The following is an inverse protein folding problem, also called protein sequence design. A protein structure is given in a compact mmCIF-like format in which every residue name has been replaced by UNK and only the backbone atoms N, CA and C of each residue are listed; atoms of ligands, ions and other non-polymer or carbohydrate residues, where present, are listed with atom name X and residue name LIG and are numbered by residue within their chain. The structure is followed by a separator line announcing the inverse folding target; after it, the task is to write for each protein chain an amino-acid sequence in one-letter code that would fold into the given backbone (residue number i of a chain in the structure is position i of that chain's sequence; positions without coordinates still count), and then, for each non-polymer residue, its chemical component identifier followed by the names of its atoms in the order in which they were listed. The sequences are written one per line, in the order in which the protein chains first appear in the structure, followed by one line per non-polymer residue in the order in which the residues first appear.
data_IF_561549523375
#
_entry.id   IF_561549523375
#
_cell.length_a   1.000
_cell.length_b   1.000
_cell.length_c   1.000
_cell.angle_alpha   90.00
_cell.angle_beta   90.00
_cell.angle_gamma   90.00
#
_symmetry.space_group_name_H-M   'P 1'
#
loop_
_entity.id
_entity.type
_entity.pdbx_description
1 polymer ?
#
# COMPACT_ATOMS: atom_id res chain seq x y z
N UNK A 1 -2.53 10.50 5.12
CA UNK A 1 -1.34 9.66 5.69
C UNK A 1 -0.26 11.56 5.43
N UNK A 2 0.10 11.61 6.78
CA UNK A 2 1.24 12.43 6.77
C UNK A 2 2.93 12.39 6.41
N UNK A 3 3.23 12.79 5.88
CA UNK A 3 4.54 12.77 5.71
C UNK A 3 5.45 12.57 7.01
N UNK A 4 5.27 12.91 8.05
CA UNK A 4 5.61 12.79 9.37
C UNK A 4 5.37 11.09 9.70
N UNK A 5 4.12 10.86 9.65
CA UNK A 5 4.05 9.52 9.73
C UNK A 5 4.32 8.10 9.14
N UNK A 6 4.86 8.37 7.75
CA UNK A 6 5.49 7.46 7.04
C UNK A 6 7.26 7.77 8.08
N UNK A 7 7.61 8.16 7.76
CA UNK A 7 9.35 8.12 8.75
C UNK A 7 9.31 7.46 9.88
N UNK A 8 7.94 7.90 10.55
CA UNK A 8 7.78 7.50 11.90
C UNK A 8 7.44 5.50 11.93
N UNK A 9 6.80 5.16 10.40
CA UNK A 9 6.62 4.13 10.44
C UNK A 9 7.85 3.39 9.89
N UNK A 10 8.85 3.89 9.24
CA UNK A 10 10.02 3.53 8.82
C UNK A 10 11.01 3.61 10.28
N UNK A 11 11.40 4.58 11.20
CA UNK A 11 11.87 4.78 11.92
C UNK A 11 11.91 3.66 12.93
N UNK A 12 10.28 3.32 13.59
CA UNK A 12 9.91 1.67 14.21
C UNK A 12 10.24 0.72 13.41
N UNK A 13 10.30 0.48 12.65
CA UNK A 13 10.47 -0.99 11.87
C UNK A 13 11.67 -1.15 11.79
N UNK A 14 12.65 -0.15 10.98
CA UNK A 14 14.19 -0.43 11.20
C UNK A 14 15.09 0.05 12.40
N UNK A 15 14.28 0.42 13.43
CA UNK A 15 14.31 0.88 15.13
C UNK A 15 15.81 1.82 15.13
N UNK A 16 15.27 3.08 14.10
CA UNK A 16 15.89 4.33 13.60
C UNK A 16 15.24 5.24 14.17
N UNK A 17 16.11 6.20 14.91
CA UNK A 17 15.30 7.56 14.60
C UNK A 17 14.78 8.07 13.46
N UNK A 18 13.51 8.86 13.54
CA UNK A 18 12.72 9.22 12.92
C UNK A 18 13.66 10.12 11.37
N UNK A 19 14.34 10.78 12.53
CA UNK A 19 15.40 11.60 11.25
C UNK A 19 16.44 11.30 10.80
N UNK A 20 17.11 10.36 11.20
CA UNK A 20 17.91 9.17 10.66
C UNK A 20 17.56 8.49 9.81
N UNK A 21 16.23 8.43 9.95
CA UNK A 21 15.25 7.09 8.87
C UNK A 21 15.55 8.27 7.75
N UNK A 22 14.62 9.27 7.71
CA UNK A 22 14.80 10.25 7.12
C UNK A 22 15.94 10.51 6.09
N UNK A 23 16.83 11.45 6.35
CA UNK A 23 18.22 11.09 5.99
C UNK A 23 18.58 10.02 4.79
N UNK A 24 18.07 8.97 5.71
CA UNK A 24 18.92 7.71 4.69
C UNK A 24 18.18 7.53 3.42
N UNK A 25 17.20 7.78 3.66
CA UNK A 25 15.55 8.28 3.05
C UNK A 25 15.63 8.50 1.77
N UNK A 26 15.85 10.57 1.81
CA UNK A 26 16.07 11.23 0.63
C UNK A 26 17.72 10.92 0.19
N UNK A 27 18.65 10.51 0.67
CA UNK A 27 19.92 10.01 -0.29
C UNK A 27 19.98 8.74 -0.73
N UNK A 28 19.06 7.60 -0.38
CA UNK A 28 18.60 6.79 -1.02
C UNK A 28 17.71 6.73 -2.54
N UNK A 29 16.96 7.69 -2.49
CA UNK A 29 16.05 7.97 -3.95
C UNK A 29 16.68 7.76 -5.18
N UNK A 30 16.19 7.25 -6.23
CA UNK A 30 14.94 6.73 -5.71
C UNK A 30 15.60 5.15 -5.60
N UNK A 31 14.59 4.08 -4.43
CA UNK A 31 14.01 3.19 -3.96
C UNK A 31 14.09 1.90 -4.81
N UNK A 32 13.01 2.49 -5.92
CA UNK A 32 12.42 1.04 -6.35
C UNK A 32 11.29 0.71 -5.65
N UNK A 33 10.70 0.73 -4.73
CA UNK A 33 9.74 0.58 -4.45
C UNK A 33 8.17 0.94 -5.15
N UNK A 34 8.46 1.73 -6.13
CA UNK A 34 7.02 2.27 -7.14
C UNK A 34 8.03 2.07 -8.26
N UNK A 35 6.97 1.82 -9.27
CA UNK A 35 7.62 1.99 -10.80
C UNK A 35 7.88 3.36 -11.20
N UNK A 36 9.22 3.90 -11.32
CA UNK A 36 9.23 5.19 -11.37
C UNK A 36 8.34 5.82 -12.40
N UNK A 37 7.87 5.34 -13.02
CA UNK A 37 7.43 5.97 -14.20
C UNK A 37 5.79 5.74 -14.23
N UNK A 38 5.60 5.46 -12.83
CA UNK A 38 4.24 5.27 -12.81
C UNK A 38 3.60 6.69 -11.54
N UNK A 39 3.35 7.50 -11.96
CA UNK A 39 2.50 8.84 -11.54
C UNK A 39 1.14 7.97 -10.63
N UNK A 40 0.79 7.47 -9.50
CA UNK A 40 -0.24 6.82 -9.23
C UNK A 40 -0.93 7.99 -9.28
N UNK A 41 -0.85 8.84 -8.95
CA UNK A 41 -2.00 9.95 -8.31
C UNK A 41 -2.71 10.55 -10.13
N UNK A 42 -1.77 10.53 -10.94
CA UNK A 42 -2.26 10.59 -12.17
C UNK A 42 -3.03 9.48 -12.52
N UNK A 43 -2.55 8.33 -12.48
CA UNK A 43 -2.89 7.42 -13.37
C UNK A 43 -4.19 7.10 -12.65
N UNK A 44 -4.63 6.97 -11.36
CA UNK A 44 -5.99 7.02 -11.03
C UNK A 44 -6.66 8.21 -11.01
N UNK A 45 -6.32 9.33 -11.48
CA UNK A 45 -6.95 10.32 -12.11
C UNK A 45 -7.44 10.30 -12.99
N UNK A 46 -6.82 9.75 -14.22
CA UNK A 46 -7.00 9.35 -15.66
C UNK A 46 -7.81 7.70 -15.80
N UNK A 47 -7.66 7.26 -14.63
CA UNK A 47 -8.75 6.01 -14.50
C UNK A 47 -10.22 6.57 -14.17
N UNK A 48 -10.17 7.57 -13.45
CA UNK A 48 -11.17 8.34 -13.11
C UNK A 48 -11.61 7.57 -11.32
N UNK A 49 -11.17 7.09 -11.05
CA UNK A 49 -10.73 6.15 -9.52
C UNK A 49 -10.11 7.14 -8.57
N UNK A 50 -10.32 6.63 -7.32
CA UNK A 50 -9.77 6.83 -6.35
C UNK A 50 -8.57 6.00 -6.51
N UNK A 51 -7.39 6.92 -5.61
CA UNK A 51 -5.81 6.16 -5.12
C UNK A 51 -6.07 4.61 -4.87
N UNK A 52 -6.76 4.98 -3.88
CA UNK A 52 -7.02 3.80 -2.93
C UNK A 52 -7.69 2.30 -3.94
N UNK A 53 -8.77 2.71 -4.58
CA UNK A 53 -8.84 2.08 -5.57
C UNK A 53 -8.18 1.51 -6.65
N UNK A 54 -7.47 2.22 -7.15
CA UNK A 54 -5.83 2.08 -8.23
C UNK A 54 -5.07 1.18 -7.25
N UNK A 55 -4.78 1.83 -5.83
CA UNK A 55 -3.54 0.69 -5.30
C UNK A 55 -4.17 -0.15 -5.20
N UNK A 56 -5.18 -1.09 -4.42
CA UNK A 56 -5.84 -2.06 -4.16
C UNK A 56 -5.71 -3.33 -5.90
N UNK A 57 -6.03 -2.55 -7.12
CA UNK A 57 -6.06 -2.83 -8.00
C UNK A 57 -4.99 -3.21 -8.89
N UNK A 58 -3.56 -2.95 -8.07
CA UNK A 58 -2.51 -3.25 -8.22
C UNK A 58 -1.81 -4.26 -7.11
N UNK A 59 -2.48 -4.11 -5.87
CA UNK A 59 -2.10 -5.10 -5.08
C UNK A 59 -1.21 -6.77 -5.63
N UNK A 60 -1.87 -7.28 -6.73
CA UNK A 60 -1.32 -8.60 -6.42
C UNK A 60 0.38 -8.58 -6.99
N UNK A 61 0.34 -7.00 -8.09
CA UNK A 61 1.62 -6.84 -8.83
C UNK A 61 2.38 -6.52 -7.80
N UNK A 62 2.12 -5.15 -6.60
CA UNK A 62 2.90 -5.17 -5.74
C UNK A 62 3.47 -6.26 -4.88
N UNK A 63 2.61 -7.45 -4.73
CA UNK A 63 2.88 -8.47 -3.89
C UNK A 63 4.32 -9.38 -4.17
N UNK A 64 3.91 -9.54 -5.63
CA UNK A 64 4.76 -10.06 -6.32
C UNK A 64 6.24 -9.72 -6.83
N UNK A 65 6.18 -8.28 -6.86
CA UNK A 65 7.20 -7.58 -6.96
C UNK A 65 7.99 -6.80 -5.95
N UNK A 66 7.40 -7.34 -4.25
CA UNK A 66 7.81 -6.75 -3.42
C UNK A 66 8.41 -8.21 -3.03
N UNK A 67 7.88 -9.22 -3.38
CA UNK A 67 8.65 -10.96 -2.72
C UNK A 67 9.98 -11.42 -3.54
N UNK A 68 9.63 -10.59 -4.61
CA UNK A 68 11.17 -10.84 -5.61
C UNK A 68 12.24 -9.89 -5.13
N UNK A 69 12.19 -8.60 -5.09
CA UNK A 69 13.30 -7.71 -4.04
C UNK A 69 13.32 -7.86 -2.83
N UNK A 70 12.55 -8.37 -1.58
CA UNK A 70 12.81 -9.23 -0.39
C UNK A 70 13.63 -10.29 -0.51
N UNK A 71 13.28 -11.17 -1.90
CA UNK A 71 14.45 -12.48 -1.87
C UNK A 71 15.72 -11.82 -2.52
N UNK A 72 15.76 -10.86 -3.12
CA UNK A 72 17.09 -10.58 -3.25
C UNK A 72 18.17 -9.56 -2.24
N UNK A 73 17.08 -9.16 -1.55
CA UNK A 73 17.77 -8.14 -0.29
C UNK A 73 18.15 -9.62 0.71
N UNK A 74 17.46 -10.47 1.07
CA UNK A 74 17.66 -11.77 2.29
C UNK A 74 19.15 -12.37 1.55
N UNK A 75 18.84 -12.80 0.17
CA UNK A 75 20.23 -13.36 -0.40
C UNK A 75 21.45 -12.57 -0.54
N UNK A 76 21.61 -11.01 -0.76
CA UNK A 76 22.19 -10.31 -0.42
C UNK A 76 22.55 -9.96 1.02
N UNK A 77 22.00 -9.86 2.56
CA UNK A 77 22.26 -10.19 3.70
C UNK A 77 23.33 -11.50 3.87
N UNK A 78 22.67 -12.04 3.38
CA UNK A 78 23.92 -13.61 3.40
C UNK A 78 25.42 -13.35 2.94
N UNK A 79 25.45 -12.54 1.86
CA UNK A 79 26.54 -11.93 1.67
C UNK A 79 27.47 -11.21 2.74
N UNK A 80 26.63 -10.44 3.56
CA UNK A 80 27.06 -9.29 4.89
C UNK A 80 27.86 -10.05 5.92
N UNK A 81 26.68 -11.20 6.20
CA UNK A 81 27.60 -12.18 7.13
C UNK A 81 28.22 -13.29 7.00
N UNK A 82 28.96 -13.78 5.54
CA UNK A 82 29.93 -14.85 5.11
C UNK A 82 30.97 -13.78 4.55
N UNK A 83 31.87 -13.92 5.27
CA UNK A 83 33.55 -13.22 4.35
C UNK A 83 33.63 -13.69 3.44
N UNK A 84 34.12 -13.09 2.40
CA UNK A 84 34.13 -13.84 1.46
C UNK A 84 33.20 -14.11 -0.18
N UNK A 85 31.65 -13.92 0.42
CA UNK A 85 31.07 -14.71 -1.16
C UNK A 85 30.77 -13.52 -1.89
N UNK A 86 32.02 -13.68 -3.19
CA UNK A 86 31.99 -12.65 -4.54
C UNK A 86 30.58 -13.17 -5.26
N UNK A 87 29.03 -13.16 -5.08
CA UNK A 87 27.96 -12.98 -5.86
C UNK A 87 28.05 -11.63 -6.27
N UNK A 88 27.68 -11.98 -7.79
CA UNK A 88 27.46 -11.46 -8.99
C UNK A 88 27.15 -9.91 -8.68
N UNK A 89 27.40 -8.97 -8.95
CA UNK A 89 26.68 -7.60 -8.88
C UNK A 89 25.74 -7.21 -9.43
N UNK A 90 24.52 -7.00 -8.17
CA UNK A 90 23.09 -6.83 -8.40
C UNK A 90 22.78 -5.64 -8.33
N UNK A 91 21.87 -5.15 -8.90
CA UNK A 91 21.07 -3.85 -8.54
C UNK A 91 21.25 -2.98 -7.36
N UNK A 92 20.57 -4.52 -6.39
CA UNK A 92 20.46 -4.07 -4.95
C UNK A 92 21.37 -4.10 -4.26
N UNK A 93 22.73 -4.62 -4.43
CA UNK A 93 24.08 -4.74 -3.96
C UNK A 93 24.47 -3.14 -4.22
N UNK A 94 24.28 -2.56 -5.23
CA UNK A 94 25.13 -1.44 -5.84
C UNK A 94 24.15 -0.33 -5.18
N UNK A 95 22.73 -0.67 -5.05
CA UNK A 95 22.11 0.57 -4.42
C UNK A 95 22.54 0.73 -2.73
N UNK A 96 22.26 -0.42 -2.04
CA UNK A 96 22.22 -0.69 -0.80
C UNK A 96 24.06 -0.13 -0.41
N UNK A 97 25.14 -0.60 -1.05
CA UNK A 97 26.33 0.04 -0.66
C UNK A 97 26.79 1.65 -1.47
N UNK A 98 26.00 2.12 -2.33
CA UNK A 98 25.96 3.77 -2.83
C UNK A 98 24.94 4.03 -1.18
N UNK A 99 24.01 3.81 -0.73
CA UNK A 99 22.93 4.33 0.03
C UNK A 99 24.22 4.43 1.42
N UNK A 100 24.40 3.66 1.58
CA UNK A 100 25.38 2.97 2.92
C UNK A 100 26.68 3.97 3.13
N UNK A 101 27.16 4.44 1.94
CA UNK A 101 28.03 5.26 1.62
C UNK A 101 27.65 6.51 1.68
N UNK A 102 26.58 6.86 1.10
CA UNK A 102 26.14 8.85 1.09
C UNK A 102 25.80 9.02 2.60
N UNK A 103 24.89 7.76 3.50
CA UNK A 103 24.47 8.34 4.61
C UNK A 103 25.57 7.75 5.84
N UNK A 104 27.00 7.74 5.45
CA UNK A 104 27.67 6.82 6.51
C UNK A 104 27.20 5.86 7.33
N UNK A 105 25.94 4.93 7.11
CA UNK A 105 25.62 3.97 7.63
C UNK A 105 26.32 2.34 7.64
N UNK A 106 25.85 2.08 8.05
CA UNK A 106 26.48 0.13 8.00
C UNK A 106 25.31 -0.38 6.74
N UNK A 107 25.61 -1.23 6.05
CA UNK A 107 25.13 -2.47 4.89
C UNK A 107 23.36 -2.47 5.62
N UNK A 108 23.84 -3.19 6.54
CA UNK A 108 22.97 -3.67 7.50
C UNK A 108 21.50 -3.04 7.39
N UNK A 109 22.12 -1.19 8.07
CA UNK A 109 20.78 -0.54 8.58
C UNK A 109 20.11 -0.07 7.42
N UNK A 110 20.82 0.19 6.14
CA UNK A 110 20.30 0.08 4.79
C UNK A 110 19.09 -0.92 4.62
N UNK A 111 20.04 -2.17 5.08
CA UNK A 111 18.83 -3.56 4.16
C UNK A 111 17.71 -3.42 5.25
N UNK A 112 17.77 -2.61 6.92
CA UNK A 112 16.35 -2.96 7.23
C UNK A 112 15.48 -1.71 7.24
N UNK A 113 15.94 -0.64 6.69
CA UNK A 113 15.22 0.52 5.73
C UNK A 113 14.35 -0.15 4.91
N UNK A 114 15.08 -0.74 3.78
CA UNK A 114 14.53 -1.14 2.57
C UNK A 114 13.20 -2.43 3.14
N UNK A 115 13.66 -3.64 3.67
CA UNK A 115 12.28 -3.87 4.64
C UNK A 115 11.56 -3.71 5.07
N UNK A 116 11.68 -2.52 5.98
CA UNK A 116 10.50 -1.30 6.41
C UNK A 116 9.79 -0.75 4.73
N UNK A 117 10.61 -0.09 3.98
CA UNK A 117 10.16 -0.05 2.84
C UNK A 117 9.17 -1.13 1.78
N UNK A 118 9.51 -2.01 2.27
CA UNK A 118 8.40 -3.43 1.31
C UNK A 118 7.50 -3.34 2.93
N UNK A 119 7.34 -3.72 4.01
CA UNK A 119 6.52 -4.00 4.79
C UNK A 119 5.26 -2.67 4.78
N UNK A 120 6.31 -1.48 4.64
CA UNK A 120 5.01 -0.48 4.14
C UNK A 120 4.16 -0.14 3.04
N UNK A 121 5.16 -0.86 2.05
CA UNK A 121 4.21 -1.10 1.12
C UNK A 121 2.96 -2.03 0.62
N UNK A 122 3.50 -3.22 1.37
CA UNK A 122 2.60 -4.21 1.64
C UNK A 122 1.53 -3.71 2.27
N UNK A 123 1.89 -2.72 3.48
CA UNK A 123 0.59 -2.87 3.99
C UNK A 123 -0.45 -1.96 3.93
N UNK A 124 -0.04 -0.52 3.15
CA UNK A 124 -0.51 0.54 2.21
C UNK A 124 -1.40 -0.28 1.25
N UNK A 125 -1.32 -1.49 0.72
CA UNK A 125 -1.85 -2.30 -0.17
C UNK A 125 -2.78 -2.95 0.66
N UNK A 126 -2.64 -4.00 1.63
CA UNK A 126 -4.14 -4.51 2.52
C UNK A 126 -4.63 -3.19 2.67
N UNK A 127 -4.47 -2.44 3.50
CA UNK A 127 -5.64 -0.96 3.40
C UNK A 127 -6.24 -0.86 2.37
N UNK A 128 -5.70 -0.62 1.21
CA UNK A 128 -6.46 -0.24 0.12
C UNK A 128 -7.89 -1.23 -0.08
N UNK A 129 -6.71 -2.33 -0.29
CA UNK A 129 -8.33 -3.66 -0.50
C UNK A 129 -9.48 -3.71 0.62
N UNK A 130 -8.59 -3.60 1.77
CA UNK A 130 -9.86 -3.27 3.12
C UNK A 130 -10.72 -2.10 2.89
N UNK A 131 -10.33 -0.85 2.91
CA UNK A 131 -11.28 0.45 2.58
C UNK A 131 -12.05 -0.03 1.30
N UNK A 132 -11.91 -0.76 0.08
CA UNK A 132 -12.83 -1.29 -1.05
C UNK A 132 -13.95 -1.93 -0.36
N UNK A 133 -12.72 -2.98 0.40
CA UNK A 133 -14.04 -3.78 1.47
C UNK A 133 -15.64 -3.59 2.04
N UNK A 134 -14.79 -2.45 2.36
CA UNK A 134 -16.03 -1.47 3.24
C UNK A 134 -16.62 -0.77 2.86
N UNK A 135 -16.08 0.13 1.58
CA UNK A 135 -17.35 0.87 1.07
C UNK A 135 -18.34 -0.40 0.21
N UNK A 136 -17.92 -1.42 -0.29
CA UNK A 136 -18.76 -2.00 -0.88
C UNK A 136 -19.97 -2.68 -0.23
N UNK A 137 -19.55 -2.98 1.22
CA UNK A 137 -20.61 -3.65 2.24
C UNK A 137 -21.10 -2.40 2.54
N UNK A 138 -20.87 -1.03 2.24
CA UNK A 138 -21.88 -0.02 3.14
C UNK A 138 -23.31 0.26 2.22
N UNK A 139 -22.32 0.21 0.38
CA UNK A 139 -22.95 0.35 -0.83
C UNK A 139 -24.26 -0.59 -0.88
N UNK A 140 -24.00 -1.99 -0.80
CA UNK A 140 -24.60 -3.03 -0.71
C UNK A 140 -25.60 -2.77 1.05
N UNK A 141 -25.78 -2.15 2.11
CA UNK A 141 -26.39 -2.13 3.01
C UNK A 141 -27.17 -1.22 2.66
N UNK A 142 -26.80 0.15 2.06
CA UNK A 142 -27.59 1.22 1.43
C UNK A 142 -28.51 0.63 0.21
N UNK A 143 -28.15 -0.04 -0.41
CA UNK A 143 -29.07 -0.48 -1.66
C UNK A 143 -30.17 -1.47 -0.73
N UNK A 144 -30.28 -2.25 -0.16
CA UNK A 144 -30.81 -3.52 0.85
C UNK A 144 -31.89 -2.37 1.62
N UNK A 145 -31.59 -1.08 1.71
CA UNK A 145 -32.61 0.09 3.04
C UNK A 145 -33.18 0.84 1.36
N UNK A 146 -32.68 1.22 0.95
CA UNK A 146 -33.57 1.84 -0.08
C UNK A 146 -34.75 0.92 -0.78
N UNK A 147 -34.58 -0.43 -1.24
CA UNK A 147 -35.42 -1.68 -2.13
C UNK A 147 -36.43 -1.66 -0.73
N UNK A 148 -36.06 -2.06 0.55
CA UNK A 148 -37.55 -2.19 1.64
C UNK A 148 -38.34 -0.88 1.50
N UNK A 149 -37.56 -0.04 1.62
CA UNK A 149 -38.52 1.34 2.15
C UNK A 149 -38.98 1.40 0.63
N UNK A 150 -38.58 1.46 -0.63
CA UNK A 150 -38.98 1.45 -1.53
C UNK A 150 -40.73 0.28 -1.94
N UNK A 151 -40.73 -0.74 -1.27
CA UNK A 151 -41.40 -1.54 -1.14
C UNK A 151 -42.60 -1.29 -0.13
N UNK A 152 -41.93 -1.23 1.37
CA UNK A 152 -42.79 -0.48 2.37
C UNK A 152 -43.63 1.03 1.80
N UNK A 153 -43.21 1.86 0.80
CA UNK A 153 -44.50 2.88 0.58
C UNK A 153 -45.24 2.50 -0.60
N UNK A 154 -44.83 1.38 -1.37
CA UNK A 154 -45.95 0.84 -2.38
C UNK A 154 -47.01 -0.37 -1.45
N UNK A 155 -46.97 -1.30 -0.58
CA UNK A 155 -47.67 -1.24 0.67
C UNK A 155 -48.62 -0.40 0.77
N UNK A 156 -48.11 0.51 1.90
CA UNK A 156 -48.90 1.98 2.11
C UNK A 156 -49.58 2.33 1.29
N UNK A 157 -49.37 2.80 0.09
CA UNK A 157 -49.90 3.73 -1.23
C UNK A 157 -51.09 2.16 -1.77
N UNK A 158 -50.52 0.87 -1.71
CA UNK A 158 -51.56 0.32 -1.97
C UNK A 158 -53.03 -0.43 -1.03
N UNK A 159 -52.92 0.34 -0.21
CA UNK A 159 -54.06 -0.61 0.82
C UNK A 159 -55.13 0.83 0.82
N UNK A 160 -55.02 1.38 0.42
CA UNK A 160 -56.28 2.58 0.07
C UNK A 160 -57.24 2.26 -1.51
N UNK A 161 -58.04 1.13 -1.16
CA UNK A 161 -59.16 1.51 -1.97
C UNK A 161 -60.62 1.58 -1.14
N UNK A 162 -61.40 2.47 -1.29
CA UNK A 162 -62.09 3.21 -0.53
C UNK A 162 -63.81 1.73 -0.93
N UNK A 163 -64.24 1.82 0.42
CA UNK A 163 -65.13 0.50 0.33
C UNK A 163 -66.30 1.34 -0.52
N UNK A 164 -66.92 0.74 -1.79
CA UNK A 164 -67.65 1.21 -2.17
C UNK A 164 -69.20 -0.11 -1.97
N UNK A 165 -69.28 -0.13 -0.90
CA UNK A 165 -70.72 -0.73 -1.04
C UNK A 165 -71.82 -0.83 -2.02
N UNK A 166 -72.37 -1.37 -2.83
CA UNK A 166 -73.75 -1.38 -3.62
C UNK A 166 -75.00 -2.01 -2.78
N UNK A 167 -75.78 -0.87 -2.48
CA UNK A 167 -77.07 -0.83 -2.26
C UNK A 167 -78.07 -1.55 -3.15
#
# INVERSE_FOLDING_TARGET
MTVHGFYRFLGQQARLPTDEVRKIYLLGRPWGVWPPDIDISREAADAGIDVFTYLAALQPLITMDTQQKENELVAYERTLTVNGGVDSPSAMRNHVEKVATLSTEKKQTICNVLHALYDYRQQIGALSIQKITEKAAVISKLQKGILAESNRRRSENGSSTPNNTPE
#
